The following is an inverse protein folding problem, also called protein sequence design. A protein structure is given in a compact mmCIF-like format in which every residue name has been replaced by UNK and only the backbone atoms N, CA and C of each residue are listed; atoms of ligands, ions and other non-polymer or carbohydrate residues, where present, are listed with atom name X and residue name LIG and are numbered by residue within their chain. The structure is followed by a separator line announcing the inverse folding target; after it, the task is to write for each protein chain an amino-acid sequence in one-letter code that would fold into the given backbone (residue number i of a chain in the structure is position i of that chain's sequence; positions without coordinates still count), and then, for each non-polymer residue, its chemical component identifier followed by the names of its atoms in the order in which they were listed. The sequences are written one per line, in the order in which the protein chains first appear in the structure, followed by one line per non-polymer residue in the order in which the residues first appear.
data_IF_251003972945
#
_entry.id   IF_251003972945
#
_cell.length_a   1.000
_cell.length_b   1.000
_cell.length_c   1.000
_cell.angle_alpha   90.00
_cell.angle_beta   90.00
_cell.angle_gamma   90.00
#
_symmetry.space_group_name_H-M   'P 1'
#
loop_
_entity.id
_entity.type
_entity.pdbx_description
1 polymer ?
#
# COMPACT_ATOMS: atom_id res chain seq x y z
N UNK A 1 -3.09 2.96 -36.93
CA UNK A 1 -2.45 1.60 -36.73
C UNK A 1 -0.95 2.28 -36.46
N UNK A 2 0.01 2.60 -35.29
CA UNK A 2 1.20 2.43 -35.28
C UNK A 2 1.89 1.16 -35.77
N UNK A 3 2.95 1.03 -36.53
CA UNK A 3 4.20 0.51 -36.93
C UNK A 3 4.93 -0.24 -35.77
N UNK A 4 4.63 -1.33 -35.43
CA UNK A 4 5.74 -2.34 -34.42
C UNK A 4 7.20 -2.53 -34.90
N UNK A 5 7.93 -2.23 -34.42
CA UNK A 5 9.45 -1.64 -34.80
C UNK A 5 10.48 -2.69 -33.83
N UNK A 6 9.92 -2.82 -32.42
CA UNK A 6 10.86 -3.42 -31.26
C UNK A 6 10.29 -4.92 -31.64
N UNK A 7 11.51 -5.46 -31.13
CA UNK A 7 11.51 -7.17 -31.16
C UNK A 7 11.72 -7.72 -29.74
N UNK A 8 11.39 -8.55 -29.03
CA UNK A 8 11.46 -9.53 -27.81
C UNK A 8 11.76 -10.65 -28.04
N UNK A 9 13.21 -11.28 -27.41
CA UNK A 9 13.07 -12.92 -27.86
C UNK A 9 13.21 -13.20 -26.49
N UNK A 10 12.82 -14.46 -25.96
CA UNK A 10 12.79 -15.05 -24.60
C UNK A 10 13.11 -16.80 -25.30
N UNK A 11 14.13 -16.73 -24.34
CA UNK A 11 14.60 -18.37 -24.09
C UNK A 11 13.62 -19.31 -23.28
N UNK A 12 13.26 -20.06 -23.55
CA UNK A 12 12.11 -20.81 -23.00
C UNK A 12 12.52 -21.81 -23.01
N UNK A 13 12.54 -23.23 -21.52
CA UNK A 13 12.63 -24.55 -21.97
C UNK A 13 11.36 -25.34 -22.64
N UNK A 14 11.36 -26.53 -23.08
CA UNK A 14 10.53 -26.88 -23.42
C UNK A 14 9.01 -27.34 -23.14
N UNK A 15 9.58 -26.94 -21.86
CA UNK A 15 8.55 -27.14 -20.67
C UNK A 15 7.53 -25.95 -20.83
N UNK A 16 8.45 -24.89 -20.46
CA UNK A 16 7.87 -23.82 -20.47
C UNK A 16 7.24 -23.07 -21.96
N UNK A 17 7.23 -23.65 -23.05
CA UNK A 17 7.25 -23.59 -24.25
C UNK A 17 5.57 -24.35 -24.59
N UNK A 18 5.81 -25.20 -24.23
CA UNK A 18 4.35 -25.87 -23.92
C UNK A 18 3.17 -25.56 -23.20
N UNK A 19 3.62 -25.17 -21.62
CA UNK A 19 2.76 -24.72 -21.25
C UNK A 19 1.99 -23.31 -21.75
N UNK A 20 3.21 -22.71 -22.30
CA UNK A 20 2.68 -21.39 -22.83
C UNK A 20 1.51 -21.50 -24.09
N UNK A 21 1.79 -22.81 -24.68
CA UNK A 21 1.09 -23.38 -25.71
C UNK A 21 -0.40 -23.79 -25.42
N UNK A 22 -0.76 -24.05 -24.78
CA UNK A 22 -1.67 -25.04 -24.00
C UNK A 22 -2.85 -23.66 -23.18
N UNK A 23 -2.13 -22.64 -22.73
CA UNK A 23 -3.21 -21.63 -22.08
C UNK A 23 -3.36 -20.70 -22.74
N UNK A 24 -2.59 -20.55 -24.34
CA UNK A 24 -2.77 -19.53 -25.18
C UNK A 24 -4.37 -19.33 -25.90
N UNK A 25 -5.02 -18.31 -25.22
CA UNK A 25 -6.51 -18.37 -26.11
C UNK A 25 -6.54 -17.62 -27.49
N UNK A 26 -5.34 -17.37 -27.99
CA UNK A 26 -5.40 -16.66 -29.59
C UNK A 26 -4.60 -17.70 -30.55
N UNK A 27 -5.10 -17.24 -31.75
CA UNK A 27 -4.29 -17.84 -32.77
C UNK A 27 -2.76 -17.96 -32.73
N UNK A 28 -2.25 -16.75 -32.18
CA UNK A 28 -0.52 -16.57 -32.51
C UNK A 28 0.06 -16.38 -31.14
N UNK A 29 0.84 -17.03 -30.59
CA UNK A 29 1.16 -16.69 -29.41
C UNK A 29 2.05 -15.73 -28.41
N UNK A 30 2.50 -15.20 -29.75
CA UNK A 30 3.15 -14.03 -29.82
C UNK A 30 2.15 -12.71 -29.54
N UNK A 31 0.32 -13.01 -29.87
CA UNK A 31 -0.47 -11.81 -29.66
C UNK A 31 -1.54 -12.21 -28.47
N UNK A 32 -1.20 -13.25 -27.65
CA UNK A 32 -1.64 -13.73 -26.48
C UNK A 32 -0.67 -13.50 -25.36
N UNK A 33 0.84 -13.80 -25.95
CA UNK A 33 1.90 -13.27 -24.87
C UNK A 33 1.90 -11.66 -24.50
N UNK A 34 1.01 -10.87 -25.70
CA UNK A 34 1.35 -9.36 -25.92
C UNK A 34 0.03 -9.01 -24.43
N UNK A 35 -0.97 -9.35 -24.83
CA UNK A 35 -1.77 -9.42 -24.08
C UNK A 35 -1.98 -9.02 -22.83
N UNK A 36 -1.82 -10.62 -22.25
CA UNK A 36 -1.39 -11.01 -21.13
C UNK A 36 -0.04 -9.97 -20.33
N UNK A 37 0.93 -9.96 -21.07
CA UNK A 37 2.17 -8.80 -20.29
C UNK A 37 2.49 -7.61 -20.24
N UNK A 38 0.69 -6.75 -21.07
CA UNK A 38 0.28 -5.64 -21.35
C UNK A 38 -0.86 -5.18 -20.32
N UNK A 39 -1.66 -6.33 -20.17
CA UNK A 39 -3.02 -6.36 -19.40
C UNK A 39 -2.81 -6.57 -17.76
N UNK A 40 -1.63 -7.46 -17.53
CA UNK A 40 -1.29 -7.59 -16.29
C UNK A 40 -0.90 -5.88 -15.51
N UNK A 41 -1.54 -5.65 -14.93
CA UNK A 41 -0.77 -4.12 -13.85
C UNK A 41 0.18 -5.41 -13.07
N UNK A 42 1.84 -4.54 -13.12
CA UNK A 42 2.28 -4.91 -12.84
C UNK A 42 2.26 -4.69 -10.78
N UNK A 43 1.85 -5.73 -10.23
CA UNK A 43 1.85 -6.42 -8.78
C UNK A 43 2.76 -5.10 -8.14
N UNK A 44 2.47 -3.82 -7.64
CA UNK A 44 3.59 -3.17 -6.59
C UNK A 44 4.00 -4.05 -5.89
N UNK A 45 5.28 -4.08 -5.99
CA UNK A 45 5.68 -5.43 -4.52
C UNK A 45 5.83 -4.28 -3.46
N UNK A 46 5.33 -4.91 -2.48
CA UNK A 46 5.36 -3.87 -1.36
C UNK A 46 6.36 -3.47 -1.12
N UNK A 47 6.73 -1.99 -1.07
CA UNK A 47 7.67 -1.31 -0.56
C UNK A 47 8.14 -2.28 1.05
N UNK A 48 9.66 -2.98 0.43
CA UNK A 48 10.13 -3.55 1.76
C UNK A 48 10.41 -2.30 2.63
N UNK A 49 9.85 -2.06 4.03
CA UNK A 49 9.25 -1.38 4.82
C UNK A 49 9.77 -1.75 6.19
N UNK A 50 10.97 -1.36 6.89
CA UNK A 50 11.44 -1.59 8.31
C UNK A 50 10.06 -2.12 8.91
N UNK A 51 10.56 -3.44 9.54
CA UNK A 51 9.47 -4.47 10.38
C UNK A 51 9.60 -3.40 11.76
N UNK A 52 10.74 -3.32 12.40
CA UNK A 52 10.10 -2.21 13.50
C UNK A 52 9.64 -0.98 13.66
N UNK A 53 9.46 -0.39 11.96
CA UNK A 53 8.92 0.91 11.88
C UNK A 53 7.01 0.25 11.72
N UNK A 54 6.97 -0.54 11.29
CA UNK A 54 5.47 -1.28 11.17
C UNK A 54 4.86 -1.47 12.47
N UNK A 55 6.01 -2.50 13.47
CA UNK A 55 6.03 -2.42 14.55
C UNK A 55 5.14 -1.50 15.76
N UNK A 56 5.95 -0.36 15.85
CA UNK A 56 5.94 0.84 16.59
C UNK A 56 4.82 1.78 15.72
N UNK A 57 4.51 1.71 14.26
CA UNK A 57 3.26 2.27 13.79
C UNK A 57 1.95 1.23 14.33
N UNK A 58 1.97 0.24 14.53
CA UNK A 58 0.80 -0.96 14.85
C UNK A 58 1.02 -0.47 16.18
N UNK A 59 1.82 -0.12 17.37
CA UNK A 59 1.78 0.23 18.40
C UNK A 59 1.06 1.42 18.70
N UNK A 60 1.25 2.59 18.11
CA UNK A 60 0.62 3.98 17.74
C UNK A 60 -1.03 3.68 17.53
N UNK A 61 -1.17 2.99 16.65
CA UNK A 61 -2.46 2.63 16.19
C UNK A 61 -3.64 2.12 17.58
N UNK A 62 -3.02 0.93 17.94
CA UNK A 62 -3.56 -0.13 19.20
C UNK A 62 -3.98 1.31 20.82
N UNK A 63 -2.72 2.14 20.80
CA UNK A 63 -2.97 3.10 21.58
C UNK A 63 -3.99 4.27 21.35
N UNK A 64 -3.66 4.44 20.63
CA UNK A 64 -5.71 5.47 19.20
C UNK A 64 -6.63 4.44 19.92
N UNK A 65 -6.66 3.54 19.54
CA UNK A 65 -7.86 2.54 19.75
C UNK A 65 -8.54 2.46 20.93
N UNK A 66 -6.90 2.47 22.06
CA UNK A 66 -7.51 2.51 23.24
C UNK A 66 -8.29 3.61 23.91
N UNK A 67 -7.33 4.71 23.53
CA UNK A 67 -7.80 6.18 24.15
C UNK A 67 -9.13 6.22 23.56
N UNK A 68 -9.59 6.20 22.21
CA UNK A 68 -10.88 6.05 21.72
C UNK A 68 -12.10 5.33 22.55
N UNK A 69 -11.88 3.97 22.92
CA UNK A 69 -12.65 2.99 23.73
C UNK A 69 -12.68 4.12 24.76
N UNK A 70 -11.69 4.23 25.52
CA UNK A 70 -11.98 5.28 26.99
C UNK A 70 -12.84 5.95 26.52
N UNK A 71 -12.61 7.15 25.73
CA UNK A 71 -13.53 8.22 26.17
C UNK A 71 -14.69 7.73 25.00
N UNK A 72 -15.01 6.81 24.47
CA UNK A 72 -16.53 6.33 24.34
C UNK A 72 -16.96 5.67 25.05
N UNK A 73 -16.00 5.35 26.41
CA UNK A 73 -16.76 4.01 27.57
C UNK A 73 -17.21 4.94 28.95
N UNK A 74 -16.87 6.44 28.96
CA UNK A 74 -16.87 7.28 29.69
C UNK A 74 -18.30 7.73 29.36
N UNK A 75 -19.14 8.03 30.72
CA UNK A 75 -20.52 8.72 30.33
C UNK A 75 -20.11 10.46 30.25
N UNK A 76 -20.43 11.46 29.33
CA UNK A 76 -19.83 12.84 29.56
C UNK A 76 -19.68 13.61 30.52
N UNK A 77 -18.39 13.50 31.67
CA UNK A 77 -18.68 14.28 32.74
C UNK A 77 -17.76 15.43 32.44
N UNK A 78 -17.95 16.41 32.88
CA UNK A 78 -17.18 17.61 32.33
C UNK A 78 -15.38 17.66 32.72
N UNK A 79 -15.04 16.27 32.53
CA UNK A 79 -13.75 16.13 32.29
C UNK A 79 -13.30 15.79 31.26
N UNK A 80 -14.29 15.12 30.33
CA UNK A 80 -13.78 14.92 29.03
C UNK A 80 -13.20 16.11 27.98
N UNK A 81 -14.14 17.55 28.22
CA UNK A 81 -13.89 18.80 27.59
C UNK A 81 -12.67 19.38 27.99
N UNK A 82 -11.93 18.99 29.02
CA UNK A 82 -11.01 19.26 29.33
C UNK A 82 -9.98 18.34 28.98
N UNK A 83 -10.50 17.00 29.12
CA UNK A 83 -9.22 16.18 27.80
C UNK A 83 -8.60 16.70 26.31
N UNK A 84 -10.31 16.76 26.24
CA UNK A 84 -10.11 17.26 24.61
C UNK A 84 -9.46 18.67 24.23
N UNK A 85 -9.36 19.69 24.93
CA UNK A 85 -8.83 20.96 25.41
C UNK A 85 -7.44 20.57 25.13
N UNK A 86 -6.42 19.35 26.19
CA UNK A 86 -5.21 19.43 26.64
C UNK A 86 -4.56 18.92 25.11
N UNK A 87 -5.67 17.47 24.41
CA UNK A 87 -5.37 17.10 23.46
C UNK A 87 -5.19 18.41 22.12
N UNK A 88 -5.93 19.27 22.07
CA UNK A 88 -5.74 20.18 21.03
C UNK A 88 -4.47 20.86 21.26
N UNK A 89 -4.37 21.00 22.22
CA UNK A 89 -3.13 22.22 22.66
C UNK A 89 -2.30 21.32 22.41
N UNK A 90 -1.89 19.94 22.73
CA UNK A 90 -0.61 19.17 22.49
C UNK A 90 -0.37 19.00 20.80
N UNK A 91 -1.51 19.06 20.50
CA UNK A 91 -1.60 19.08 18.52
C UNK A 91 -0.89 20.48 17.82
N UNK A 92 -1.73 21.40 18.80
CA UNK A 92 -1.27 22.90 18.16
C UNK A 92 0.16 23.07 18.23
N UNK A 93 0.82 22.61 19.42
CA UNK A 93 2.35 22.66 20.03
C UNK A 93 3.00 22.22 18.98
N UNK A 94 2.72 20.51 18.95
CA UNK A 94 3.74 20.10 17.58
C UNK A 94 3.73 20.23 16.63
N UNK A 95 2.41 20.82 16.10
CA UNK A 95 2.49 21.58 14.67
C UNK A 95 3.63 22.59 14.60
N UNK A 96 3.73 24.05 15.79
CA UNK A 96 4.34 24.56 15.88
C UNK A 96 5.77 24.39 16.17
N UNK A 97 6.23 23.31 17.11
CA UNK A 97 7.71 22.36 16.88
C UNK A 97 8.05 22.58 15.20
N UNK A 98 7.18 21.84 14.72
CA UNK A 98 7.06 20.98 12.94
C UNK A 98 7.61 22.17 12.20
N UNK A 99 6.85 23.32 12.36
CA UNK A 99 7.12 24.49 11.35
C UNK A 99 8.37 25.11 12.19
N UNK A 100 8.93 25.21 13.32
CA UNK A 100 10.54 25.66 13.72
C UNK A 100 11.60 24.74 13.05
N UNK A 101 11.39 23.68 12.67
CA UNK A 101 11.98 22.36 12.58
C UNK A 101 12.50 22.63 10.80
N UNK A 102 11.48 23.32 9.94
CA UNK A 102 11.69 23.26 9.05
C UNK A 102 12.11 24.78 8.53
#
# INVERSE_FOLDING_TARGET
MKKRTKRLEIALSEDEYNALLERKTKARLAEWVREVALEQQPKRQPKVIDPALLFELNRIGVNLNQIARQCNSQKPSIDLVSVLDTLQNIEKNLKELRELSL
#
